data_IF_112445099871
#
_entry.id   IF_112445099871
#
_cell.length_a   1.000
_cell.length_b   1.000
_cell.length_c   1.000
_cell.angle_alpha   90.00
_cell.angle_beta   90.00
_cell.angle_gamma   90.00
#
_symmetry.space_group_name_H-M   'P 1'
#
loop_
_entity.id
_entity.type
_entity.pdbx_description
1 polymer ?
#
# COMPACT_ATOMS: atom_id res chain seq x y z
N UNK A 1 -0.89 -10.20 26.51
CA UNK A 1 0.78 -9.89 25.70
C UNK A 1 0.38 -8.25 26.15
N UNK A 2 0.85 -7.88 26.28
CA UNK A 2 0.81 -6.21 26.10
C UNK A 2 0.68 -5.90 24.98
N UNK A 3 0.13 -4.86 24.52
CA UNK A 3 -0.20 -4.06 23.08
C UNK A 3 0.72 -3.46 22.43
N UNK A 4 0.74 -3.78 21.48
CA UNK A 4 2.28 -2.77 20.78
C UNK A 4 2.04 -1.53 21.05
N UNK A 5 3.32 -0.51 20.87
CA UNK A 5 3.45 0.62 20.63
C UNK A 5 3.87 1.20 19.35
N UNK A 6 3.36 1.83 18.57
CA UNK A 6 3.75 2.34 17.24
C UNK A 6 4.74 3.00 17.55
N UNK A 7 5.80 3.69 16.93
CA UNK A 7 6.37 5.14 16.70
C UNK A 7 5.48 6.12 17.45
N UNK A 8 4.65 6.17 17.37
CA UNK A 8 4.39 7.83 17.53
C UNK A 8 3.63 7.33 19.35
N UNK A 9 3.45 6.41 19.75
CA UNK A 9 2.68 5.83 21.15
C UNK A 9 4.50 5.97 21.60
N UNK A 10 5.65 5.30 21.23
CA UNK A 10 6.60 5.65 21.54
C UNK A 10 7.44 6.19 22.15
N UNK A 11 7.67 7.69 21.03
CA UNK A 11 7.73 9.18 21.06
C UNK A 11 7.18 9.76 22.27
N UNK A 12 5.15 9.75 22.17
CA UNK A 12 4.78 10.42 23.57
C UNK A 12 5.42 9.79 24.74
N UNK A 13 5.47 8.44 24.89
CA UNK A 13 5.68 7.80 26.26
C UNK A 13 7.13 8.52 26.53
N UNK A 14 8.43 8.68 25.88
CA UNK A 14 9.49 8.87 25.72
C UNK A 14 9.89 10.15 26.29
N UNK A 15 9.87 11.19 27.33
CA UNK A 15 10.69 12.43 27.33
C UNK A 15 12.14 12.49 27.01
N UNK A 16 12.91 11.67 27.43
CA UNK A 16 14.54 12.09 26.72
C UNK A 16 14.58 11.69 25.58
N UNK A 17 13.49 10.99 24.74
CA UNK A 17 14.11 11.31 23.46
C UNK A 17 12.86 12.17 22.37
N UNK A 18 11.84 12.80 23.01
CA UNK A 18 11.58 14.31 22.77
C UNK A 18 12.64 15.19 22.99
N UNK A 19 13.28 15.19 23.96
CA UNK A 19 14.66 16.46 24.41
C UNK A 19 15.62 16.66 23.08
N UNK A 20 15.54 15.25 22.02
CA UNK A 20 17.15 15.29 21.30
C UNK A 20 16.32 15.94 20.12
N UNK A 21 15.20 16.35 19.79
CA UNK A 21 14.89 17.14 18.10
C UNK A 21 14.27 18.50 18.86
N UNK A 22 14.55 19.04 18.58
CA UNK A 22 14.73 20.94 19.07
C UNK A 22 14.95 21.09 17.49
N UNK A 23 14.07 22.38 16.97
CA UNK A 23 14.07 23.13 15.67
C UNK A 23 12.63 23.15 15.58
N UNK A 24 12.70 23.34 14.39
CA UNK A 24 11.71 23.54 13.23
C UNK A 24 10.97 21.80 12.76
N UNK A 25 9.93 21.64 12.96
CA UNK A 25 9.26 20.51 12.86
C UNK A 25 8.31 20.21 11.59
N UNK A 26 8.61 19.43 10.62
CA UNK A 26 7.74 19.07 9.39
C UNK A 26 7.19 17.73 10.01
N UNK A 27 5.93 17.42 9.48
CA UNK A 27 5.22 16.34 10.00
C UNK A 27 4.36 16.38 8.99
N UNK A 28 4.87 14.69 8.17
CA UNK A 28 4.59 13.79 7.04
C UNK A 28 3.17 12.68 7.72
N UNK A 29 1.58 13.15 7.37
CA UNK A 29 0.77 12.37 8.05
C UNK A 29 -0.38 12.32 7.14
N UNK A 30 -1.53 11.19 7.93
CA UNK A 30 -2.94 11.32 6.94
C UNK A 30 -3.81 11.35 7.81
N UNK A 31 -4.83 10.60 7.46
CA UNK A 31 -6.19 10.09 8.46
C UNK A 31 -5.63 8.75 9.48
N UNK A 32 -5.19 8.14 8.87
CA UNK A 32 -4.96 6.67 10.19
C UNK A 32 -3.56 6.90 10.88
N UNK A 33 -2.99 8.10 11.09
CA UNK A 33 -1.72 8.30 11.43
C UNK A 33 -2.38 9.01 12.77
N UNK A 34 -2.94 8.05 13.49
CA UNK A 34 -3.18 7.80 15.26
C UNK A 34 -2.30 7.46 16.16
N UNK A 35 -2.24 7.09 17.29
CA UNK A 35 -1.79 6.45 18.26
C UNK A 35 -2.91 5.51 18.83
N UNK A 36 -2.46 4.65 19.86
CA UNK A 36 -3.09 3.55 20.33
C UNK A 36 -4.78 4.17 21.56
N UNK A 37 -4.99 5.60 21.32
CA UNK A 37 -5.98 6.35 21.77
C UNK A 37 -6.75 6.74 20.91
N UNK A 38 -6.18 7.27 19.87
CA UNK A 38 -7.18 7.15 18.31
C UNK A 38 -6.53 9.03 18.66
N UNK A 39 -5.86 9.79 18.68
CA UNK A 39 -5.09 11.05 19.01
C UNK A 39 -4.64 11.17 17.49
N UNK A 40 -4.83 11.71 16.80
CA UNK A 40 -4.23 12.23 15.47
C UNK A 40 -2.54 12.88 15.72
N UNK A 41 -1.84 11.99 14.71
CA UNK A 41 -0.38 12.13 15.43
C UNK A 41 0.17 13.69 15.23
N UNK A 42 -0.40 14.40 13.93
CA UNK A 42 -0.64 16.15 14.15
C UNK A 42 -0.78 16.90 15.18
N UNK A 43 -1.93 16.39 16.50
CA UNK A 43 -1.92 16.89 17.19
C UNK A 43 -1.29 16.22 18.52
N UNK A 44 -0.95 15.12 18.78
CA UNK A 44 0.27 14.51 19.16
C UNK A 44 1.68 15.43 19.32
N UNK A 45 2.09 15.33 18.13
CA UNK A 45 3.29 16.40 17.74
C UNK A 45 3.01 17.66 18.31
N UNK A 46 1.65 18.33 18.32
CA UNK A 46 1.73 19.72 18.31
C UNK A 46 2.21 20.20 19.97
N UNK A 47 1.16 19.22 20.65
CA UNK A 47 1.32 18.72 22.02
C UNK A 47 2.67 18.60 22.54
N UNK A 48 3.46 17.84 22.14
CA UNK A 48 4.75 17.45 22.51
C UNK A 48 5.48 18.52 22.35
N UNK A 49 5.79 18.95 21.08
CA UNK A 49 7.10 20.01 20.63
C UNK A 49 6.29 21.09 20.50
N UNK A 50 5.51 21.86 21.09
CA UNK A 50 4.92 23.27 21.34
C UNK A 50 5.60 24.40 20.77
N UNK A 51 5.05 25.26 19.17
CA UNK A 51 5.39 25.70 18.81
C UNK A 51 6.26 25.50 17.74
N UNK A 52 6.91 23.99 17.68
CA UNK A 52 8.07 24.04 16.88
C UNK A 52 7.62 23.53 15.37
N UNK A 53 6.29 22.95 15.67
CA UNK A 53 5.64 22.09 14.58
C UNK A 53 5.53 23.47 13.41
N UNK A 54 5.66 23.46 11.90
CA UNK A 54 5.67 24.49 11.22
C UNK A 54 4.93 24.37 9.98
N UNK A 55 5.22 23.12 9.39
CA UNK A 55 4.89 22.52 8.04
C UNK A 55 3.96 21.28 8.39
N UNK A 56 3.14 21.01 7.63
CA UNK A 56 2.49 19.66 7.47
C UNK A 56 2.40 18.78 5.82
N UNK A 57 2.72 17.81 5.88
CA UNK A 57 2.57 17.13 4.60
C UNK A 57 1.53 15.98 4.39
N UNK A 58 0.80 15.56 3.34
CA UNK A 58 -0.20 15.09 2.84
C UNK A 58 0.49 14.26 2.15
N UNK A 59 0.21 12.79 1.74
CA UNK A 59 0.67 11.79 0.79
C UNK A 59 -0.47 11.86 -0.24
N UNK A 60 -0.67 10.85 -1.37
CA UNK A 60 -1.78 10.45 -1.59
C UNK A 60 -3.43 10.33 -0.95
N UNK A 61 -4.19 10.60 -1.26
CA UNK A 61 -5.84 11.00 -1.21
C UNK A 61 -5.62 12.16 0.18
N UNK A 62 -4.69 13.06 0.14
CA UNK A 62 -4.67 13.90 1.00
C UNK A 62 -4.68 13.60 2.52
N UNK A 63 -4.12 14.33 3.20
CA UNK A 63 -4.46 14.97 5.06
C UNK A 63 -5.57 14.34 5.61
N UNK A 64 -6.70 14.53 5.15
CA UNK A 64 -7.96 14.14 5.53
C UNK A 64 -8.15 12.63 5.01
N UNK A 65 -7.95 12.58 3.77
CA UNK A 65 -8.55 11.38 3.14
C UNK A 65 -9.73 10.97 2.88
N UNK A 66 -10.30 12.32 2.08
CA UNK A 66 -11.67 12.61 1.42
C UNK A 66 -11.92 12.17 0.00
N UNK A 67 -10.82 12.17 -0.60
CA UNK A 67 -10.64 11.74 -1.97
C UNK A 67 -10.72 10.01 -1.71
N UNK A 68 -11.60 9.58 -3.07
CA UNK A 68 -12.29 8.33 -2.89
C UNK A 68 -11.49 8.02 -4.15
N UNK A 69 -11.06 8.29 -5.26
CA UNK A 69 -10.90 7.73 -6.26
C UNK A 69 -9.11 8.05 -6.13
N UNK A 70 -8.64 7.14 -7.16
CA UNK A 70 -7.12 7.00 -7.18
C UNK A 70 -6.64 8.10 -8.44
N UNK A 71 -5.67 8.74 -8.52
CA UNK A 71 -5.76 10.35 -9.36
C UNK A 71 -6.25 11.56 -9.72
N UNK A 72 -6.91 11.64 -8.24
CA UNK A 72 -7.64 13.10 -7.69
C UNK A 72 -6.32 13.83 -6.86
N UNK A 73 -6.16 14.90 -7.54
CA UNK A 73 -5.29 15.66 -6.91
C UNK A 73 -6.00 16.12 -5.41
N UNK A 74 -5.04 16.92 -4.64
CA UNK A 74 -5.02 17.71 -3.43
C UNK A 74 -4.93 18.67 -3.50
N UNK A 75 -5.40 20.23 -3.19
CA UNK A 75 -4.42 21.34 -3.47
C UNK A 75 -3.68 21.33 -1.85
N UNK A 76 -2.56 22.41 -1.97
CA UNK A 76 -2.19 23.14 -0.51
C UNK A 76 -3.48 23.99 -0.03
N UNK A 77 -3.46 23.51 1.52
CA UNK A 77 -4.46 24.24 2.29
C UNK A 77 -3.75 24.69 3.71
N UNK A 78 -4.51 25.16 4.49
CA UNK A 78 -4.34 25.38 6.07
C UNK A 78 -5.06 24.63 6.50
N UNK A 79 -4.66 23.86 7.54
CA UNK A 79 -5.21 22.93 8.82
C UNK A 79 -6.22 23.96 9.40
N UNK A 80 -7.59 23.88 9.37
CA UNK A 80 -8.87 24.95 9.53
C UNK A 80 -8.72 25.15 11.22
N UNK A 81 -8.26 24.31 12.37
CA UNK A 81 -8.13 24.38 13.41
C UNK A 81 -6.67 24.72 14.18
N UNK A 82 -5.58 24.03 13.68
CA UNK A 82 -4.05 24.85 14.09
C UNK A 82 -3.44 25.52 13.26
N UNK A 83 -3.79 25.87 11.95
CA UNK A 83 -3.49 26.94 11.05
C UNK A 83 -2.47 27.36 10.87
N UNK A 84 -1.89 25.67 10.59
CA UNK A 84 -0.68 25.42 10.31
C UNK A 84 -0.77 25.02 8.36
N UNK A 85 0.15 25.65 7.68
CA UNK A 85 0.22 25.28 6.27
C UNK A 85 0.55 23.29 5.80
N UNK A 86 -0.77 23.10 5.31
CA UNK A 86 -0.68 21.43 4.79
C UNK A 86 -0.36 21.40 3.59
N UNK A 87 1.02 20.67 3.04
CA UNK A 87 1.14 20.93 1.62
C UNK A 87 0.64 19.76 1.29
N UNK A 88 0.02 19.30 0.39
CA UNK A 88 -0.10 17.83 -0.84
C UNK A 88 1.40 17.86 -1.53
N UNK A 89 1.91 16.07 -0.93
CA UNK A 89 2.74 15.56 -1.85
C UNK A 89 1.69 15.06 -2.98
N UNK A 90 1.16 15.15 -3.52
CA UNK A 90 -0.11 14.33 -4.43
C UNK A 90 -0.45 15.24 -5.41
N UNK A 91 -0.58 16.67 -5.30
CA UNK A 91 -1.10 17.67 -6.54
C UNK A 91 0.24 17.88 -7.81
N UNK A 92 0.70 19.39 -8.13
CA UNK A 92 1.60 19.55 -9.43
C UNK A 92 2.81 18.61 -8.87
N UNK A 93 3.34 17.97 -8.05
CA UNK A 93 4.54 17.30 -6.97
C UNK A 93 4.41 16.08 -6.32
N UNK A 94 4.68 15.40 -6.34
CA UNK A 94 4.98 13.95 -5.35
C UNK A 94 6.28 14.29 -4.44
N UNK A 95 6.62 15.04 -4.83
CA UNK A 95 8.17 15.40 -4.03
C UNK A 95 8.02 16.61 -3.14
N UNK A 96 8.26 17.01 -2.06
CA UNK A 96 8.32 18.57 -1.56
C UNK A 96 9.55 19.02 -2.20
N UNK A 97 8.83 20.62 -2.75
CA UNK A 97 10.13 21.60 -3.31
C UNK A 97 10.78 21.78 -1.98
N UNK A 98 12.06 22.73 -2.51
CA UNK A 98 12.73 22.92 -1.54
C UNK A 98 12.34 24.35 -0.48
N UNK A 99 11.69 25.38 -0.74
CA UNK A 99 10.26 26.25 -0.78
C UNK A 99 9.77 25.49 0.24
N UNK A 100 9.14 24.19 0.49
CA UNK A 100 8.16 23.55 1.34
C UNK A 100 9.15 23.12 2.21
N UNK A 101 10.57 22.25 2.44
CA UNK A 101 11.54 22.29 3.45
C UNK A 101 12.06 23.29 4.11
N UNK A 102 11.95 24.47 3.42
CA UNK A 102 12.69 25.85 3.68
C UNK A 102 12.52 25.84 5.29
N UNK A 103 13.49 25.89 5.84
CA UNK A 103 13.84 26.00 7.08
C UNK A 103 13.05 24.23 8.38
N UNK A 104 13.10 23.53 8.06
CA UNK A 104 12.86 22.76 8.41
C UNK A 104 13.82 21.64 9.04
N UNK A 105 14.39 21.69 10.34
CA UNK A 105 15.11 20.60 10.67
C UNK A 105 14.98 18.92 11.10
N UNK A 106 13.84 18.79 11.18
CA UNK A 106 13.64 17.26 11.77
C UNK A 106 12.40 17.43 10.84
N UNK A 107 11.62 16.14 9.89
CA UNK A 107 10.71 15.97 9.43
C UNK A 107 10.08 14.44 10.07
N UNK A 108 8.94 14.80 10.36
CA UNK A 108 8.71 13.26 10.82
C UNK A 108 7.76 12.42 10.29
N UNK A 109 8.10 11.49 9.73
CA UNK A 109 6.96 10.98 8.83
C UNK A 109 6.38 9.47 9.65
N UNK A 110 4.80 9.42 9.91
CA UNK A 110 3.99 8.34 10.24
C UNK A 110 2.74 8.21 9.08
N UNK A 111 2.91 7.23 8.65
CA UNK A 111 2.29 7.06 7.61
C UNK A 111 1.73 5.08 7.46
N UNK A 112 0.28 4.98 8.40
CA UNK A 112 -0.28 3.11 7.93
C UNK A 112 -0.23 3.27 7.11
N UNK A 113 0.92 2.33 6.26
CA UNK A 113 0.65 1.55 4.76
C UNK A 113 0.18 0.10 4.84
N UNK A 114 -0.57 -0.20 4.15
CA UNK A 114 -0.85 -1.30 4.21
C UNK A 114 -0.07 -2.93 3.61
N UNK A 115 1.03 -2.87 3.14
CA UNK A 115 1.92 -4.02 3.22
C UNK A 115 2.29 -4.35 1.31
N UNK A 116 1.50 -3.86 0.41
CA UNK A 116 1.41 -3.90 -1.04
C UNK A 116 1.88 -2.83 -1.61
N UNK A 117 2.69 -3.71 -2.49
CA UNK A 117 4.12 -2.47 -3.17
C UNK A 117 3.61 -1.26 -4.14
N UNK A 118 1.76 -1.91 -4.58
CA UNK A 118 1.23 -0.76 -5.28
C UNK A 118 0.45 0.04 -4.40
N UNK A 119 0.91 0.22 -2.85
CA UNK A 119 0.16 1.58 -2.20
C UNK A 119 1.23 2.53 -2.61
N UNK A 120 1.39 3.57 -2.60
CA UNK A 120 1.88 4.62 -2.58
C UNK A 120 2.89 5.46 -1.64
N UNK A 121 2.09 5.10 -0.20
CA UNK A 121 2.94 5.87 0.60
C UNK A 121 4.17 5.57 1.09
N UNK A 122 4.77 4.06 0.50
CA UNK A 122 5.80 4.29 0.92
C UNK A 122 7.01 4.28 -0.32
N UNK A 123 6.62 5.04 -1.08
CA UNK A 123 6.84 5.94 -2.35
C UNK A 123 6.90 7.23 -2.18
N UNK A 124 5.85 7.80 -1.76
CA UNK A 124 5.86 8.91 -0.67
C UNK A 124 7.40 9.50 0.09
N UNK A 125 7.34 8.25 0.76
CA UNK A 125 8.26 7.96 2.05
C UNK A 125 10.32 7.95 1.20
N UNK A 126 9.78 7.08 0.38
CA UNK A 126 11.62 7.06 -0.72
C UNK A 126 11.79 8.31 -1.28
N UNK A 127 10.79 9.11 -2.17
CA UNK A 127 10.84 10.78 -2.60
C UNK A 127 11.30 11.32 -1.88
N UNK A 128 10.88 11.43 -0.61
CA UNK A 128 11.00 12.13 0.18
C UNK A 128 12.64 11.84 0.72
N UNK A 129 13.05 10.90 1.22
CA UNK A 129 14.24 10.43 2.00
C UNK A 129 15.11 10.72 0.84
N UNK A 130 14.88 10.96 -0.86
CA UNK A 130 15.56 11.18 -2.17
C UNK A 130 15.77 12.52 -1.98
N UNK A 131 14.67 13.45 -1.87
CA UNK A 131 14.75 14.69 -1.55
C UNK A 131 15.79 15.48 -0.68
N UNK A 132 15.70 14.96 0.46
CA UNK A 132 16.47 15.28 1.72
C UNK A 132 17.58 14.87 1.97
N UNK A 133 18.06 13.76 0.86
CA UNK A 133 19.70 13.54 1.12
C UNK A 133 20.30 14.50 0.66
N UNK A 134 21.85 14.74 1.31
CA UNK A 134 22.59 16.04 1.54
C UNK A 134 22.18 17.35 2.45
N UNK A 135 21.04 17.04 2.85
CA UNK A 135 20.63 18.06 3.23
C UNK A 135 20.81 18.36 5.03
N UNK A 136 20.87 19.12 6.00
CA UNK A 136 20.86 19.06 6.91
C UNK A 136 19.18 19.51 7.38
N UNK A 137 18.81 18.11 7.10
CA UNK A 137 17.21 17.51 7.73
C UNK A 137 17.34 16.09 7.93
N UNK A 138 16.97 15.40 9.52
CA UNK A 138 16.71 14.35 9.83
C UNK A 138 15.28 13.89 9.39
N UNK A 139 15.16 12.92 9.34
CA UNK A 139 14.34 12.81 8.64
C UNK A 139 13.33 11.28 9.30
N UNK A 140 12.67 11.54 10.22
CA UNK A 140 12.24 10.63 11.01
C UNK A 140 10.99 9.95 11.29
N UNK A 141 11.47 8.22 10.40
CA UNK A 141 10.26 7.66 10.58
C UNK A 141 9.55 7.00 12.13
N UNK A 142 8.18 7.41 11.84
CA UNK A 142 7.61 6.96 12.93
C UNK A 142 6.92 5.19 12.58
N UNK A 143 7.52 4.00 13.04
CA UNK A 143 7.37 3.36 12.50
C UNK A 143 6.31 2.41 13.01
N UNK A 144 5.61 1.86 11.79
CA UNK A 144 3.67 1.21 12.01
C UNK A 144 3.89 -0.71 12.27
N UNK A 145 3.15 -1.11 12.48
CA UNK A 145 2.38 -2.46 11.68
C UNK A 145 2.56 -2.82 10.22
N UNK A 146 2.89 -3.73 9.54
CA UNK A 146 2.19 -4.01 8.25
C UNK A 146 0.80 -4.75 8.70
N UNK A 147 0.06 -4.29 8.35
CA UNK A 147 -1.54 -4.96 8.49
C UNK A 147 -1.39 -6.48 8.25
N UNK A 148 -0.69 -6.68 7.24
CA UNK A 148 -0.91 -8.32 6.39
C UNK A 148 0.79 -9.09 6.91
N UNK A 149 0.92 -8.61 8.29
CA UNK A 149 2.40 -9.53 9.11
C UNK A 149 3.75 -8.75 8.10
N UNK A 150 4.46 -8.54 9.05
CA UNK A 150 5.62 -8.12 8.22
C UNK A 150 6.51 -9.34 7.50
N UNK A 151 6.37 -10.61 7.71
CA UNK A 151 6.66 -11.78 7.61
C UNK A 151 6.52 -12.29 6.17
N UNK A 152 5.03 -12.97 5.73
CA UNK A 152 5.29 -13.70 4.21
C UNK A 152 5.38 -12.61 3.13
N UNK A 153 5.82 -13.18 2.15
CA UNK A 153 6.60 -12.39 0.70
C UNK A 153 5.35 -13.29 0.02
N UNK A 154 4.90 -12.59 -1.05
CA UNK A 154 4.28 -13.17 -2.65
C UNK A 154 4.60 -12.59 -3.17
N UNK A 155 4.60 -12.54 -4.63
CA UNK A 155 4.02 -12.30 -6.12
C UNK A 155 6.01 -11.64 -6.77
N UNK A 156 5.52 -11.56 -8.20
CA UNK A 156 7.17 -11.53 -8.77
C UNK A 156 7.81 -10.17 -7.94
N UNK A 157 8.64 -9.81 -7.89
CA UNK A 157 10.06 -8.46 -7.93
C UNK A 157 9.90 -7.68 -9.07
N UNK A 158 9.26 -6.35 -8.97
CA UNK A 158 9.58 -5.49 -10.05
C UNK A 158 10.72 -5.13 -10.86
N UNK A 159 10.66 -5.75 -11.95
CA UNK A 159 11.47 -4.90 -13.08
C UNK A 159 11.50 -3.24 -13.29
N UNK A 160 12.35 -2.82 -12.73
CA UNK A 160 13.10 -1.44 -12.91
C UNK A 160 12.20 -1.24 -14.58
N UNK A 161 12.47 -1.96 -15.33
CA UNK A 161 11.77 -1.11 -16.86
C UNK A 161 10.64 -0.52 -16.61
N UNK A 162 9.34 -1.63 -15.73
CA UNK A 162 8.49 -0.89 -15.41
C UNK A 162 7.68 0.23 -13.90
N UNK A 163 9.20 1.07 -13.68
CA UNK A 163 9.16 1.71 -12.60
C UNK A 163 8.22 2.79 -12.82
N UNK A 164 7.03 2.85 -11.82
CA UNK A 164 6.76 3.78 -11.78
C UNK A 164 6.42 4.57 -10.27
N UNK A 165 5.18 5.55 -10.06
CA UNK A 165 5.10 6.16 -8.89
C UNK A 165 3.67 4.48 -8.18
N UNK A 166 3.50 3.40 -8.42
CA UNK A 166 2.82 2.77 -7.95
C UNK A 166 3.73 1.20 -8.02
N UNK A 167 5.09 1.71 -8.39
CA UNK A 167 6.30 0.48 -8.63
C UNK A 167 7.39 0.90 -8.54
N UNK A 168 8.33 1.59 -7.81
CA UNK A 168 9.30 2.02 -7.98
C UNK A 168 10.95 1.29 -7.49
N UNK A 169 10.80 0.09 -6.60
CA UNK A 169 11.73 0.04 -5.83
C UNK A 169 11.49 -1.49 -6.53
N UNK A 170 12.77 -2.66 -6.64
CA UNK A 170 12.89 -4.15 -6.83
C UNK A 170 11.95 -4.86 -5.80
N UNK A 171 10.98 -4.79 -5.08
CA UNK A 171 10.32 -5.67 -4.55
C UNK A 171 9.31 -6.32 -4.34
N UNK A 172 8.58 -7.45 -4.14
CA UNK A 172 7.68 -8.14 -4.63
C UNK A 172 6.33 -7.37 -4.01
N UNK A 173 4.79 -8.21 -4.53
CA UNK A 173 4.12 -7.36 -4.46
C UNK A 173 3.24 -7.12 -2.71
N UNK A 174 3.50 -8.63 -2.14
CA UNK A 174 3.77 -8.44 -0.58
C UNK A 174 4.69 -8.30 -0.35
N UNK A 175 5.46 -7.19 0.29
CA UNK A 175 6.93 -6.96 0.72
C UNK A 175 7.01 -7.78 1.71
N UNK A 176 6.53 -7.76 2.87
CA UNK A 176 6.38 -8.20 4.17
C UNK A 176 7.58 -7.52 4.95
N UNK A 177 7.52 -5.64 4.86
CA UNK A 177 8.32 -4.96 5.59
C UNK A 177 7.48 -3.82 5.90
N UNK A 178 7.80 -3.54 7.65
CA UNK A 178 7.54 -1.87 7.62
C UNK A 178 7.88 -0.89 6.98
N UNK A 179 7.34 0.02 7.50
CA UNK A 179 7.64 1.40 6.59
C UNK A 179 9.10 2.10 6.87
N UNK A 180 9.31 1.56 8.32
CA UNK A 180 10.52 1.93 8.89
C UNK A 180 11.75 0.92 7.70
N UNK A 181 11.62 -0.18 7.53
CA UNK A 181 12.03 -1.46 7.30
C UNK A 181 12.29 -0.90 6.02
N UNK A 182 11.24 -0.18 4.91
CA UNK A 182 11.31 0.40 3.76
C UNK A 182 12.06 1.30 3.79
N UNK A 183 12.31 2.16 4.63
CA UNK A 183 13.49 3.40 4.71
C UNK A 183 14.89 3.17 4.74
N UNK A 184 14.78 1.73 5.40
CA UNK A 184 16.10 1.12 5.91
C UNK A 184 17.01 0.42 4.60
N UNK A 185 15.73 -0.47 3.78
CA UNK A 185 16.06 -0.82 2.50
C UNK A 185 16.52 -0.02 1.23
N UNK A 186 15.72 1.06 1.24
CA UNK A 186 16.07 2.64 0.13
C UNK A 186 17.37 2.90 0.59
N UNK A 187 17.67 3.79 2.03
CA UNK A 187 18.71 3.98 2.10
C UNK A 187 19.87 2.89 2.09
N UNK A 188 19.90 1.87 1.86
CA UNK A 188 20.96 0.44 1.75
C UNK A 188 21.40 0.53 0.49
N UNK A 189 20.20 0.00 -0.37
CA UNK A 189 20.26 -0.38 -1.69
C UNK A 189 19.40 0.65 -2.92
N UNK A 190 19.34 1.50 -2.69
CA UNK A 190 18.47 2.03 -3.57
C UNK A 190 18.62 3.53 -4.06
N UNK A 191 19.07 3.91 -3.01
CA UNK A 191 18.82 5.76 -2.71
C UNK A 191 21.06 6.16 -3.23
N UNK A 192 20.82 6.90 -4.33
CA UNK A 192 22.36 6.99 -4.81
C UNK A 192 22.49 7.88 -3.94
N UNK A 193 22.39 8.78 -2.90
CA UNK A 193 22.64 9.48 -1.92
C UNK A 193 22.13 9.34 -0.90
N UNK A 194 22.80 9.48 0.58
CA UNK A 194 21.86 8.91 2.18
C UNK A 194 21.13 10.31 2.21
N UNK A 195 20.18 10.24 3.17
CA UNK A 195 19.64 11.04 3.56
C UNK A 195 19.65 10.66 5.28
N UNK A 196 19.55 11.66 6.06
CA UNK A 196 20.03 11.61 7.73
C UNK A 196 18.66 10.36 8.17
N UNK A 197 18.65 9.72 8.00
CA UNK A 197 16.93 9.09 8.23
C UNK A 197 17.79 8.53 10.32
N UNK A 198 16.15 8.68 10.73
CA UNK A 198 16.16 8.08 11.94
C UNK A 198 15.20 7.01 11.91
N UNK A 199 14.99 6.06 12.49
CA UNK A 199 13.45 5.06 12.51
C UNK A 199 13.38 5.12 14.48
N UNK A 200 11.95 5.28 14.54
CA UNK A 200 11.68 5.56 15.66
C UNK A 200 10.97 3.89 15.70
N UNK A 201 11.71 2.80 16.44
CA UNK A 201 11.35 1.45 16.28
C UNK A 201 9.76 1.52 17.56
N UNK A 202 9.23 0.69 16.47
CA UNK A 202 7.91 -0.07 17.48
C UNK A 202 8.51 -0.99 18.47
N UNK A 203 7.80 -0.76 20.19
CA UNK A 203 7.85 -1.69 20.97
C UNK A 203 6.63 -2.50 21.07
N UNK A 204 7.45 -3.94 21.63
CA UNK A 204 6.41 -4.98 21.42
C UNK A 204 5.92 -5.92 20.57
N UNK A 205 6.12 -5.02 19.22
CA UNK A 205 5.77 -5.63 17.90
C UNK A 205 6.59 -7.00 17.19
N UNK A 206 6.07 -7.63 16.91
CA UNK A 206 6.87 -9.29 16.43
C UNK A 206 6.24 -8.80 14.72
N UNK A 207 7.08 -9.74 13.40
CA UNK A 207 7.14 -9.79 12.08
C UNK A 207 5.65 -10.61 11.78
N UNK A 208 5.63 -11.53 12.78
CA UNK A 208 4.30 -12.05 12.54
C UNK A 208 2.92 -11.97 12.75
N UNK A 209 3.02 -11.21 13.51
CA UNK A 209 1.75 -10.55 14.31
C UNK A 209 0.38 -9.94 13.05
N UNK A 210 -0.57 -10.74 13.01
CA UNK A 210 -1.84 -10.16 12.82
C UNK A 210 -2.19 -8.38 13.10
N UNK A 211 -3.26 -8.08 12.58
CA UNK A 211 -2.89 -6.24 12.99
C UNK A 211 -3.75 -6.46 14.07
N UNK A 212 -4.81 -7.01 14.47
CA UNK A 212 -5.70 -7.15 15.68
C UNK A 212 -4.83 -8.13 16.70
N UNK A 213 -3.87 -8.64 16.92
CA UNK A 213 -2.54 -9.09 17.93
C UNK A 213 -1.96 -7.95 18.26
N UNK A 214 -1.78 -6.93 17.74
CA UNK A 214 -1.20 -5.67 17.86
C UNK A 214 -1.84 -5.11 19.03
N UNK A 215 -3.04 -4.86 19.01
CA UNK A 215 -4.25 -4.25 20.09
C UNK A 215 -4.17 -2.92 19.65
N UNK A 216 -3.90 -2.38 18.16
CA UNK A 216 -3.86 -0.81 17.56
C UNK A 216 -5.02 -0.58 17.15
N UNK A 217 -5.80 0.16 17.24
CA UNK A 217 -7.21 0.26 16.14
C UNK A 217 -7.02 0.75 14.85
N UNK A 218 -7.82 -0.16 14.16
CA UNK A 218 -7.38 0.67 12.21
C UNK A 218 -8.31 1.62 12.55
N UNK A 219 -7.39 2.14 11.48
CA UNK A 219 -8.47 3.66 10.47
C UNK A 219 -7.97 3.30 9.22
N UNK A 220 -8.91 3.55 8.42
CA UNK A 220 -8.95 3.44 7.15
C UNK A 220 -7.94 4.00 6.57
N UNK A 221 -6.88 3.14 5.91
CA UNK A 221 -5.98 4.33 5.52
C UNK A 221 -5.87 5.15 4.09
N UNK A 222 -6.89 4.67 3.27
CA UNK A 222 -7.65 5.25 2.11
C UNK A 222 -9.13 4.58 2.14
N UNK A 223 -10.05 5.39 1.38
CA UNK A 223 -11.49 5.19 1.25
C UNK A 223 -12.13 3.90 0.82
N UNK A 224 -11.35 3.18 0.21
CA UNK A 224 -11.69 1.88 -0.44
C UNK A 224 -10.82 0.74 0.36
N UNK A 225 -10.15 1.12 1.51
CA UNK A 225 -10.09 0.14 1.75
C UNK A 225 -10.26 0.14 3.77
N UNK A 226 -11.37 0.10 3.53
CA UNK A 226 -11.67 -0.07 5.20
C UNK A 226 -12.01 -0.70 6.31
N UNK A 227 -11.09 -2.39 5.49
CA UNK A 227 -11.20 -3.28 6.54
C UNK A 227 -9.34 -3.61 6.52
N UNK A 228 -8.87 -4.42 7.76
CA UNK A 228 -7.99 -5.30 8.16
C UNK A 228 -7.68 -5.87 6.66
N UNK A 229 -9.32 -7.15 6.40
CA UNK A 229 -9.10 -8.15 5.60
C UNK A 229 -8.37 -7.74 4.15
N UNK A 230 -9.28 -6.25 3.70
CA UNK A 230 -9.21 -5.74 2.82
C UNK A 230 -7.68 -5.45 2.55
N UNK A 231 -7.16 -5.20 3.22
CA UNK A 231 -5.33 -5.10 3.23
C UNK A 231 -5.07 -6.51 2.97
N UNK A 232 -5.29 -7.74 2.95
CA UNK A 232 -5.03 -9.33 2.61
C UNK A 232 -5.54 -9.61 0.89
N UNK A 233 -6.17 -8.85 0.82
CA UNK A 233 -7.65 -9.14 -0.49
C UNK A 233 -6.83 -8.30 -1.98
N UNK A 234 -6.51 -6.94 -1.49
CA UNK A 234 -5.94 -6.13 -1.83
C UNK A 234 -4.97 -6.51 -2.65
N UNK A 235 -3.52 -7.08 -2.11
CA UNK A 235 -2.87 -7.90 -2.75
C UNK A 235 -2.87 -8.61 -4.07
N UNK A 236 -3.86 -8.98 -4.29
CA UNK A 236 -4.60 -9.56 -5.63
C UNK A 236 -5.14 -8.81 -6.34
N UNK A 237 -6.30 -7.95 -5.74
CA UNK A 237 -7.64 -7.43 -6.09
C UNK A 237 -7.47 -6.18 -6.78
N UNK A 238 -6.26 -5.71 -6.22
CA UNK A 238 -5.44 -3.91 -6.87
C UNK A 238 -5.29 -4.62 -8.65
N UNK A 239 -4.83 -5.73 -9.17
CA UNK A 239 -4.52 -6.65 -10.15
C UNK A 239 -5.74 -5.54 -11.30
N UNK A 240 -6.83 -5.49 -11.24
CA UNK A 240 -7.85 -5.42 -11.75
C UNK A 240 -8.21 -4.05 -12.04
N UNK A 241 -7.53 -3.09 -11.30
CA UNK A 241 -7.80 -1.43 -11.25
C UNK A 241 -7.12 -1.71 -12.87
N UNK A 242 -5.92 -2.29 -13.85
CA UNK A 242 -5.46 -1.98 -14.90
C UNK A 242 -6.54 -2.73 -15.84
N UNK A 243 -7.71 -3.33 -15.65
CA UNK A 243 -8.44 -3.80 -16.51
C UNK A 243 -9.74 -3.22 -16.08
N UNK A 244 -11.16 -3.82 -17.59
CA UNK A 244 -12.29 -3.79 -16.97
C UNK A 244 -13.21 -4.46 -16.09
N UNK A 245 -12.23 -5.26 -15.40
CA UNK A 245 -13.39 -5.78 -14.19
C UNK A 245 -13.35 -4.78 -13.15
N UNK A 246 -14.35 -5.08 -12.50
CA UNK A 246 -14.89 -4.01 -11.21
C UNK A 246 -13.82 -4.62 -9.95
N UNK A 247 -13.02 -4.04 -8.87
CA UNK A 247 -12.39 -4.38 -8.12
C UNK A 247 -13.02 -4.09 -7.02
N UNK A 248 -14.53 -3.68 -7.16
CA UNK A 248 -16.15 -3.50 -6.17
C UNK A 248 -15.78 -2.21 -5.44
N UNK A 249 -14.88 -1.24 -5.91
CA UNK A 249 -15.13 0.35 -5.77
C UNK A 249 -17.03 0.76 -5.85
N UNK A 250 -17.49 1.79 -5.40
CA UNK A 250 -18.81 1.86 -5.22
C UNK A 250 -19.82 0.81 -4.99
N UNK A 251 -19.18 -0.14 -4.18
CA UNK A 251 -19.91 -0.90 -3.03
C UNK A 251 -19.47 -0.59 -1.38
N UNK A 252 -20.07 -1.26 -0.83
CA UNK A 252 -19.48 -1.00 0.86
C UNK A 252 -18.56 -2.34 1.12
N UNK A 253 -17.68 -2.87 0.18
CA UNK A 253 -17.09 -4.02 0.62
C UNK A 253 -16.06 -3.61 -0.97
N UNK A 254 -15.34 -2.59 -1.01
CA UNK A 254 -14.39 -2.24 -1.85
C UNK A 254 -13.27 -3.62 -1.61
N UNK A 255 -12.41 -3.59 -2.62
CA UNK A 255 -11.18 -4.32 -2.89
C UNK A 255 -11.12 -5.73 -2.27
N UNK A 256 -12.74 -6.01 -1.62
CA UNK A 256 -12.74 -7.63 -1.04
C UNK A 256 -13.84 -8.38 -2.61
N UNK A 257 -14.46 -7.82 -3.35
CA UNK A 257 -15.22 -8.43 -4.55
C UNK A 257 -14.64 -7.57 -5.65
N UNK A 258 -14.77 -9.06 -6.78
CA UNK A 258 -14.45 -8.85 -8.30
C UNK A 258 -15.36 -9.20 -8.99
N UNK A 259 -15.77 -8.44 -10.28
CA UNK A 259 -17.00 -9.10 -11.07
C UNK A 259 -16.86 -7.97 -11.99
N UNK A 260 -17.88 -8.55 -12.73
CA UNK A 260 -18.12 -8.02 -14.74
C UNK A 260 -19.54 -8.16 -14.47
N UNK A 261 -20.24 -7.12 -15.58
CA UNK A 261 -21.82 -7.65 -15.83
C UNK A 261 -22.30 -9.00 -16.77
N UNK A 262 -20.66 -9.15 -17.49
CA UNK A 262 -20.80 -10.46 -17.82
C UNK A 262 -20.70 -11.99 -17.29
N UNK A 263 -20.33 -11.94 -16.31
CA UNK A 263 -19.93 -13.07 -15.29
C UNK A 263 -21.02 -13.50 -14.61
N UNK A 264 -21.40 -15.01 -14.73
CA UNK A 264 -22.58 -15.74 -13.91
C UNK A 264 -21.74 -16.77 -13.07
N UNK A 265 -21.66 -16.34 -11.66
CA UNK A 265 -20.56 -16.63 -10.01
C UNK A 265 -20.86 -18.02 -9.88
N UNK A 266 -22.04 -18.44 -10.37
CA UNK A 266 -23.18 -19.68 -9.95
C UNK A 266 -22.32 -20.87 -11.52
N UNK A 267 -22.34 -20.39 -12.42
CA UNK A 267 -22.30 -21.18 -13.30
C UNK A 267 -20.50 -21.55 -13.51
N UNK A 268 -19.58 -20.56 -12.89
CA UNK A 268 -18.09 -20.92 -12.67
C UNK A 268 -17.89 -21.55 -11.64
N UNK A 269 -18.31 -21.81 -10.86
CA UNK A 269 -18.57 -22.15 -9.15
C UNK A 269 -17.85 -23.46 -9.02
N UNK A 270 -17.79 -24.86 -10.24
CA UNK A 270 -17.31 -25.68 -10.02
C UNK A 270 -15.95 -25.77 -10.84
N UNK A 271 -15.84 -25.04 -11.82
CA UNK A 271 -14.43 -24.83 -12.78
C UNK A 271 -13.94 -24.14 -11.35
N UNK A 272 -13.92 -23.02 -11.28
CA UNK A 272 -12.89 -22.09 -10.38
C UNK A 272 -12.82 -23.04 -8.73
N UNK A 273 -13.91 -23.95 -8.31
CA UNK A 273 -12.81 -25.09 -7.26
C UNK A 273 -11.98 -26.05 -7.92
N UNK A 274 -12.01 -26.35 -8.56
CA UNK A 274 -11.52 -27.16 -9.45
C UNK A 274 -10.00 -26.13 -9.28
N UNK A 275 -9.81 -25.59 -10.19
CA UNK A 275 -8.78 -24.87 -10.61
C UNK A 275 -8.05 -24.52 -9.51
N UNK A 276 -8.44 -24.15 -8.27
CA UNK A 276 -7.71 -23.75 -7.21
C UNK A 276 -7.48 -24.95 -6.56
N UNK A 277 -8.10 -25.55 -6.40
CA UNK A 277 -7.62 -27.15 -5.68
C UNK A 277 -6.29 -27.66 -6.07
N UNK A 278 -6.39 -27.77 -7.68
CA UNK A 278 -5.28 -28.57 -8.44
C UNK A 278 -3.94 -28.07 -8.13
N UNK A 279 -4.37 -26.32 -7.68
CA UNK A 279 -3.01 -25.73 -7.87
C UNK A 279 -2.49 -25.42 -6.32
N UNK A 280 -3.58 -26.53 -5.48
CA UNK A 280 -3.09 -26.29 -3.96
C UNK A 280 -3.03 -24.93 -2.70
N UNK A 281 -4.18 -24.20 -3.94
CA UNK A 281 -4.07 -22.76 -3.12
C UNK A 281 -6.00 -22.53 -2.33
N UNK A 282 -5.29 -22.51 -0.85
CA UNK A 282 -6.43 -22.58 0.26
C UNK A 282 -6.57 -21.73 1.14
N UNK A 283 -7.05 -21.41 2.07
CA UNK A 283 -6.76 -20.37 2.68
C UNK A 283 -8.14 -19.09 2.71
N UNK A 284 -9.01 -19.32 1.69
CA UNK A 284 -9.46 -18.70 1.31
C UNK A 284 -10.94 -19.17 0.49
N UNK A 285 -12.17 -18.29 0.36
CA UNK A 285 -13.63 -18.91 -0.09
C UNK A 285 -13.98 -17.34 -0.86
N UNK A 286 -14.25 -18.20 -2.53
CA UNK A 286 -15.10 -16.93 -3.37
C UNK A 286 -16.35 -17.59 -2.85
N UNK A 287 -16.89 -16.43 -2.69
CA UNK A 287 -18.77 -16.31 -2.29
C UNK A 287 -19.20 -15.72 -3.96
N UNK A 288 -20.00 -16.83 -4.23
CA UNK A 288 -20.67 -15.84 -5.49
C UNK A 288 -21.70 -14.96 -4.95
N UNK A 289 -21.74 -13.88 -5.86
CA UNK A 289 -22.75 -12.43 -5.68
C UNK A 289 -23.24 -11.62 -6.76
N UNK A 290 -24.32 -11.06 -6.65
CA UNK A 290 -24.14 -9.79 -7.66
C UNK A 290 -24.14 -8.40 -6.55
N UNK A 291 -23.71 -7.83 -7.52
CA UNK A 291 -23.25 -6.15 -6.81
C UNK A 291 -23.67 -5.32 -7.97
N UNK A 292 -23.93 -4.11 -7.69
CA UNK A 292 -23.99 -2.79 -8.52
C UNK A 292 -23.28 -1.58 -7.58
N UNK A 293 -21.74 -1.15 -8.60
CA UNK A 293 -21.18 -0.19 -8.24
C UNK A 293 -22.27 1.22 -8.29
N UNK A 294 -21.99 2.02 -7.30
CA UNK A 294 -22.42 3.32 -7.06
C UNK A 294 -21.44 4.33 -8.13
N UNK A 295 -20.41 4.08 -8.27
CA UNK A 295 -19.52 4.94 -8.35
C UNK A 295 -18.00 4.00 -9.37
N UNK A 296 -17.48 4.91 -10.22
CA UNK A 296 -16.59 4.10 -11.22
C UNK A 296 -16.73 2.58 -12.22
N UNK A 297 -15.89 1.83 -12.53
CA UNK A 297 -16.55 0.84 -13.24
C UNK A 297 -17.94 0.03 -13.32
N UNK A 298 -18.51 0.42 -14.35
CA UNK A 298 -19.88 -0.41 -14.40
C UNK A 298 -20.94 0.49 -13.46
N UNK A 299 -20.90 1.38 -13.31
CA UNK A 299 -21.38 2.37 -11.94
C UNK A 299 -23.11 2.05 -12.62
N UNK A 300 -23.86 1.65 -11.99
CA UNK A 300 -25.27 1.84 -12.08
C UNK A 300 -25.65 0.65 -12.93
N UNK A 301 -24.64 -0.45 -13.38
CA UNK A 301 -24.97 -1.82 -13.89
C UNK A 301 -24.55 -3.33 -12.72
N UNK A 302 -25.65 -3.92 -12.64
CA UNK A 302 -25.41 -5.10 -12.17
C UNK A 302 -23.89 -5.98 -12.27
N UNK A 303 -23.30 -6.25 -11.56
CA UNK A 303 -22.27 -6.93 -12.12
C UNK A 303 -22.37 -8.48 -11.26
N UNK A 304 -21.93 -9.57 -11.94
CA UNK A 304 -21.78 -11.13 -11.36
C UNK A 304 -20.40 -10.85 -10.87
N UNK A 305 -20.00 -11.95 -9.91
CA UNK A 305 -18.90 -11.61 -9.14
C UNK A 305 -18.70 -12.72 -8.26
N UNK A 306 -17.29 -12.49 -7.45
CA UNK A 306 -16.65 -13.25 -5.81
C UNK A 306 -16.63 -12.01 -5.32
N UNK A 307 -16.89 -12.34 -4.06
CA UNK A 307 -16.55 -11.84 -2.76
C UNK A 307 -15.38 -12.72 -2.38
N UNK A 308 -14.13 -12.65 -2.01
CA UNK A 308 -13.28 -13.10 -1.37
C UNK A 308 -13.07 -13.18 -0.20
N UNK A 309 -13.30 -14.17 0.51
CA UNK A 309 -13.26 -14.19 2.01
C UNK A 309 -12.13 -15.17 2.23
N UNK A 310 -11.49 -14.29 3.52
CA UNK A 310 -9.87 -14.98 4.38
C UNK A 310 -10.44 -15.89 5.53
N UNK A 311 -10.14 -17.05 4.89
CA UNK A 311 -10.32 -18.32 5.97
C UNK A 311 -9.21 -18.36 6.74
N UNK A 312 -8.04 -18.59 6.40
CA UNK A 312 -6.35 -18.33 7.06
C UNK A 312 -5.82 -17.66 6.33
N UNK A 313 -4.91 -16.79 6.85
CA UNK A 313 -4.16 -15.73 6.24
C UNK A 313 -2.81 -16.18 6.40
N UNK A 314 -2.13 -17.18 6.88
CA UNK A 314 -0.99 -18.07 6.23
C UNK A 314 -1.22 -18.24 5.47
N UNK A 315 -1.98 -19.31 5.07
CA UNK A 315 -2.90 -20.74 3.71
C UNK A 315 -2.69 -19.64 2.54
N UNK A 316 -3.75 -18.38 2.39
CA UNK A 316 -3.93 -17.70 1.87
C UNK A 316 -2.70 -16.79 0.78
N UNK A 317 -2.79 -17.08 -0.26
CA UNK A 317 -1.69 -16.44 -1.66
C UNK A 317 -2.86 -15.48 -2.40
N UNK A 318 -2.89 -14.20 -2.08
CA UNK A 318 -3.93 -13.36 -2.51
C UNK A 318 -3.64 -13.23 -3.96
N UNK A 319 -2.15 -13.11 -4.19
CA UNK A 319 -1.67 -12.55 -5.35
C UNK A 319 -1.88 -13.59 -6.54
N UNK A 320 -1.34 -15.24 -6.29
CA UNK A 320 -1.89 -15.91 -6.88
C UNK A 320 -3.29 -16.08 -7.63
N UNK A 321 -3.88 -16.09 -6.12
CA UNK A 321 -4.76 -16.26 -6.50
C UNK A 321 -6.25 -15.37 -7.57
N UNK A 322 -5.51 -14.23 -7.83
CA UNK A 322 -6.13 -13.29 -8.06
C UNK A 322 -5.89 -13.75 -9.55
N UNK A 323 -4.25 -13.74 -9.38
CA UNK A 323 -3.89 -13.91 -11.12
C UNK A 323 -4.37 -14.50 -12.09
N UNK A 324 -4.72 -15.91 -11.39
CA UNK A 324 -5.31 -17.27 -11.92
C UNK A 324 -6.91 -16.70 -11.93
N UNK A 325 -7.18 -15.82 -11.18
CA UNK A 325 -8.99 -15.26 -11.31
C UNK A 325 -9.21 -14.64 -12.50
N UNK A 326 -8.27 -14.03 -12.67
CA UNK A 326 -8.27 -12.69 -14.34
C UNK A 326 -7.78 -13.78 -14.87
N UNK A 327 -7.17 -14.57 -15.21
CA UNK A 327 -6.78 -15.74 -16.54
C UNK A 327 -8.28 -16.35 -17.01
N UNK A 328 -9.24 -16.75 -15.52
CA UNK A 328 -10.15 -17.29 -16.00
C UNK A 328 -11.39 -16.53 -16.64
N UNK A 329 -11.13 -14.76 -15.55
CA UNK A 329 -11.63 -13.69 -16.62
C UNK A 329 -11.58 -13.33 -17.66
N UNK A 330 -10.23 -13.19 -18.04
CA UNK A 330 -9.79 -13.53 -19.46
C UNK A 330 -10.53 -14.31 -20.04
N UNK A 331 -10.55 -15.69 -20.07
CA UNK A 331 -11.31 -16.79 -20.90
C UNK A 331 -12.22 -16.82 -21.40
N UNK A 332 -13.18 -16.25 -20.04
CA UNK A 332 -14.62 -16.04 -20.18
C UNK A 332 -15.80 -15.44 -20.61
N UNK A 333 -14.32 -13.90 -20.59
CA UNK A 333 -15.19 -12.69 -21.10
C UNK A 333 -14.91 -12.69 -22.74
N UNK A 334 -13.54 -13.22 -23.20
CA UNK A 334 -12.99 -13.11 -24.64
C UNK A 334 -13.31 -11.45 -24.89
N UNK A 335 -13.57 -11.52 -26.24
CA UNK A 335 -13.72 -10.03 -26.62
C UNK A 335 -14.17 -8.93 -25.67
N UNK A 336 -14.96 -9.42 -24.36
CA UNK A 336 -15.31 -8.36 -23.26
C UNK A 336 -14.24 -8.12 -22.19
N UNK A 337 -13.32 -9.01 -22.07
CA UNK A 337 -12.16 -8.18 -21.55
C UNK A 337 -11.46 -7.34 -21.57
N UNK A 338 -11.30 -6.12 -21.01
CA UNK A 338 -10.17 -4.81 -21.79
C UNK A 338 -9.35 -4.25 -20.79
N UNK A 339 -8.34 -4.37 -21.12
CA UNK A 339 -7.60 -3.69 -20.47
C UNK A 339 -7.70 -2.22 -20.30
N UNK A 340 -7.69 -1.87 -19.35
CA UNK A 340 -7.67 0.15 -18.80
C UNK A 340 -7.07 0.61 -20.05
N UNK A 341 -7.50 1.29 -20.97
CA UNK A 341 -6.86 2.68 -21.66
C UNK A 341 -6.42 4.14 -21.54
N UNK A 342 -7.07 4.18 -20.42
CA UNK A 342 -6.59 5.40 -19.84
C UNK A 342 -5.34 5.02 -18.97
N UNK A 343 -4.12 6.92 -18.43
CA UNK A 343 -3.08 6.80 -18.27
C UNK A 343 -3.36 6.34 -16.46
N UNK A 344 -2.25 5.48 -16.59
CA UNK A 344 -2.74 4.76 -14.89
C UNK A 344 -1.38 5.15 -14.14
N UNK A 345 -1.40 6.64 -13.05
CA UNK A 345 -0.81 6.94 -12.55
C UNK A 345 0.17 8.10 -13.06
N UNK A 346 -0.06 9.01 -14.09
CA UNK A 346 0.59 9.58 -15.04
C UNK A 346 0.96 8.59 -16.02
N UNK A 347 0.99 7.48 -15.82
CA UNK A 347 2.12 6.93 -16.89
C UNK A 347 1.06 6.48 -18.65
N UNK A 348 1.47 7.15 -19.50
CA UNK A 348 0.60 7.16 -20.58
C UNK A 348 1.04 5.94 -22.04
N UNK A 349 2.58 5.44 -21.76
CA UNK A 349 2.98 4.76 -22.86
C UNK A 349 2.90 3.17 -22.19
N UNK A 350 2.75 2.79 -20.80
CA UNK A 350 3.29 1.33 -20.55
C UNK A 350 1.15 0.91 -19.91
N UNK A 351 0.95 -0.18 -20.73
CA UNK A 351 0.08 -0.97 -19.92
C UNK A 351 -0.15 -1.05 -18.61
N UNK A 352 -1.36 -0.35 -18.13
CA UNK A 352 -2.06 -0.79 -16.64
C UNK A 352 -1.57 -1.73 -16.01
N UNK A 353 -1.56 -3.14 -16.33
CA UNK A 353 -1.31 -4.26 -15.80
C UNK A 353 0.34 -4.62 -15.41
N UNK A 354 0.75 -4.15 -16.84
CA UNK A 354 1.99 -4.53 -16.70
C UNK A 354 2.65 -3.24 -15.80
N UNK A 355 2.48 -2.33 -15.19
CA UNK A 355 3.25 -1.54 -14.70
C UNK A 355 2.50 -1.73 -12.50
N UNK A 356 1.10 -2.49 -12.62
CA UNK A 356 0.70 -2.88 -11.39
C UNK A 356 1.51 -4.28 -11.01
N UNK A 357 1.37 -5.53 -12.44
CA UNK A 357 2.50 -6.53 -12.06
C UNK A 357 3.90 -5.63 -12.03
N UNK A 358 4.78 -5.03 -12.46
CA UNK A 358 5.96 -4.55 -12.39
C UNK A 358 6.41 -5.27 -13.33
N UNK A 359 5.72 -5.94 -14.54
CA UNK A 359 6.30 -6.41 -15.60
C UNK A 359 5.41 -7.14 -16.39
N UNK A 360 5.64 -6.91 -17.52
CA UNK A 360 4.57 -7.72 -18.59
C UNK A 360 4.35 -9.11 -18.83
N UNK A 361 5.46 -9.95 -18.37
CA UNK A 361 5.50 -11.67 -18.15
C UNK A 361 4.22 -11.93 -17.60
N UNK A 362 3.72 -11.15 -16.63
CA UNK A 362 2.28 -11.65 -15.87
C UNK A 362 1.17 -11.82 -16.58
N UNK A 363 1.63 -10.30 -18.02
CA UNK A 363 -0.05 -10.68 -18.91
C UNK A 363 0.46 -11.77 -19.72
N UNK A 364 1.28 -11.98 -20.55
CA UNK A 364 1.96 -12.75 -21.19
C UNK A 364 1.47 -14.79 -20.93
N UNK A 365 2.04 -14.72 -19.39
CA UNK A 365 1.41 -15.82 -18.86
C UNK A 365 -0.29 -15.82 -18.77
N UNK A 366 -0.74 -15.00 -18.50
CA UNK A 366 -2.14 -14.56 -18.48
C UNK A 366 -2.86 -14.67 -19.95
N UNK A 367 -2.40 -14.34 -20.90
CA UNK A 367 -2.54 -14.21 -22.26
C UNK A 367 -2.49 -15.81 -22.96
N UNK A 368 -1.64 -16.23 -22.30
CA UNK A 368 -1.01 -17.48 -23.52
C UNK A 368 -2.13 -18.67 -22.40
N UNK A 369 -2.34 -18.78 -21.60
CA UNK A 369 -2.63 -19.49 -20.40
C UNK A 369 -2.12 -20.88 -19.89
N UNK A 370 -1.14 -20.31 -19.97
CA UNK A 370 0.24 -21.04 -19.57
C UNK A 370 -0.45 -21.50 -17.72
N UNK A 371 0.23 -22.48 -17.57
CA UNK A 371 -0.16 -22.91 -16.04
C UNK A 371 0.21 -22.23 -14.68
N UNK A 372 0.08 -22.82 -13.41
CA UNK A 372 1.05 -21.89 -12.14
C UNK A 372 1.73 -21.64 -12.19
N UNK A 373 2.98 -23.31 -12.33
CA UNK A 373 4.76 -23.14 -12.44
C UNK A 373 4.75 -22.40 -13.37
N UNK A 374 4.58 -21.96 -14.67
CA UNK A 374 5.10 -20.86 -15.52
C UNK A 374 5.09 -19.33 -14.11
N UNK A 375 3.95 -18.73 -13.58
CA UNK A 375 3.45 -17.71 -13.03
C UNK A 375 4.84 -17.87 -11.53
N UNK A 376 5.17 -19.43 -10.91
CA UNK A 376 6.01 -19.48 -10.03
C UNK A 376 7.32 -19.11 -10.38
N UNK A 377 7.36 -19.75 -11.61
CA UNK A 377 8.66 -19.03 -12.32
C UNK A 377 9.39 -17.84 -12.58
N UNK A 378 8.29 -16.92 -12.46
CA UNK A 378 7.96 -15.30 -12.78
C UNK A 378 8.59 -14.97 -11.18
N UNK A 379 7.73 -15.64 -10.04
CA UNK A 379 7.78 -14.95 -8.73
C UNK A 379 8.92 -15.47 -8.06
N UNK A 380 9.71 -16.51 -8.77
CA UNK A 380 11.04 -16.96 -8.10
C UNK A 380 12.16 -15.81 -8.51
N UNK A 381 11.98 -15.37 -9.69
CA UNK A 381 13.28 -14.24 -10.37
C UNK A 381 13.46 -13.35 -9.65
N UNK A 382 14.80 -13.20 -8.63
CA UNK A 382 15.32 -12.19 -7.81
C UNK A 382 15.06 -12.32 -6.40
N UNK A 383 14.05 -13.49 -5.85
CA UNK A 383 13.53 -13.86 -4.65
C UNK A 383 15.02 -13.90 -3.88
N UNK A 384 15.83 -14.42 -4.19
CA UNK A 384 16.98 -14.74 -3.34
C UNK A 384 17.54 -13.40 -2.50
N UNK A 385 17.93 -12.70 -3.78
CA UNK A 385 18.65 -11.22 -3.64
C UNK A 385 17.83 -10.49 -2.88
N UNK A 386 16.21 -10.54 -2.91
CA UNK A 386 15.46 -9.55 -2.09
C UNK A 386 15.44 -10.16 -0.82
N UNK A 387 15.11 -11.69 -0.82
CA UNK A 387 15.80 -12.14 1.15
C UNK A 387 16.86 -11.57 1.66
N UNK A 388 17.74 -12.22 0.95
CA UNK A 388 19.21 -11.28 1.69
C UNK A 388 19.45 -9.96 1.76
N UNK A 389 18.98 -8.96 0.66
CA UNK A 389 18.65 -7.46 0.97
C UNK A 389 17.79 -6.81 2.39
N UNK A 390 16.38 -8.07 2.44
CA UNK A 390 15.51 -7.69 3.33
C UNK A 390 16.46 -8.62 4.86
N UNK A 391 16.89 -9.34 4.83
CA UNK A 391 17.38 -9.71 6.09
C UNK A 391 18.31 -9.41 7.04
N UNK A 392 19.48 -8.13 5.79
CA UNK A 392 20.35 -7.40 6.04
C UNK A 392 19.40 -5.97 6.85
N UNK A 393 18.17 -5.74 6.93
CA UNK A 393 17.68 -4.33 7.06
C UNK A 393 16.14 -4.60 7.97
N UNK A 394 16.41 -5.62 9.04
CA UNK A 394 15.27 -6.21 9.57
C UNK A 394 15.16 -4.92 10.77
N UNK A 395 14.00 -4.60 11.89
CA UNK A 395 13.97 -3.90 12.66
C UNK A 395 13.49 -4.88 13.86
N UNK A 396 12.71 -5.84 13.19
CA UNK A 396 12.13 -6.65 14.51
C UNK A 396 12.07 -8.32 14.13
#
# INVERSE_FOLDING_TARGET
MSSVLSGIDVLEGDKELQKEFSGNIGVLCHSASVNKSLDHTLQSMIKMFKGQVKKVYGPQHGFVTDVQDNMVETDHTFHPFFKLPVYSLYSETRIPTDEMLEGIDHLFVDLQDVGTRIYTYIYTLTLLLEKCAGKDIEVIVLDRPNPINAKDIEGNILDTNFASFVGRHPIPVRHGLTIGEVACMHQKYWAKEKANLRVIKMKNYSRGMNFEETGLPWVMPSPNLPTVEGCFTFVGTVLFEGTNISEGRGSTRSLEIVGHPKIRPWELEGELKELFSENNLTGFKLRPLNFMPTFQKHAGTACGGYQIHVLDRSAFRPWKVCQLLCQKFYQVLGSDFKYKEDPYEYEFDKNPVDLINGTDKVRMWMESGEGLEKLEEIEEQGRETYMEQRASILLY
#
